data_IF_990789924773
#
_entry.id   IF_990789924773
#
_cell.length_a   1.000
_cell.length_b   1.000
_cell.length_c   1.000
_cell.angle_alpha   90.00
_cell.angle_beta   90.00
_cell.angle_gamma   90.00
#
_symmetry.space_group_name_H-M   'P 1'
#
loop_
_entity.id
_entity.type
_entity.pdbx_description
1 polymer ?
#
# COMPACT_ATOMS: atom_id res chain seq x y z
N UNK A 1 -22.85 -22.75 6.89
CA UNK A 1 -23.15 -22.97 8.26
C UNK A 1 -21.59 -22.06 8.22
N UNK A 2 -20.79 -21.00 8.87
CA UNK A 2 -19.11 -21.19 8.75
C UNK A 2 -18.97 -21.23 10.18
N UNK A 3 -17.80 -22.07 10.61
CA UNK A 3 -17.90 -22.56 11.86
C UNK A 3 -16.04 -21.83 12.24
N UNK A 4 -15.19 -21.74 11.84
CA UNK A 4 -14.24 -21.23 12.17
C UNK A 4 -14.17 -19.84 12.18
N UNK A 5 -14.15 -19.60 13.13
CA UNK A 5 -14.27 -18.27 14.42
C UNK A 5 -12.94 -17.40 14.93
N UNK A 6 -12.05 -18.53 15.19
CA UNK A 6 -10.84 -18.55 15.16
C UNK A 6 -9.52 -18.99 14.72
N UNK A 7 -8.59 -18.79 14.73
CA UNK A 7 -7.31 -19.37 14.05
C UNK A 7 -6.48 -19.29 15.25
N UNK A 8 -6.41 -20.58 16.06
CA UNK A 8 -5.36 -20.29 17.29
C UNK A 8 -4.16 -21.38 16.84
N UNK A 9 -2.88 -20.75 17.31
CA UNK A 9 -1.33 -21.35 17.18
C UNK A 9 -1.20 -21.78 18.52
N UNK A 10 -0.96 -23.26 18.72
CA UNK A 10 -1.52 -23.65 20.34
C UNK A 10 0.44 -23.73 20.49
N UNK A 11 1.13 -23.49 21.65
CA UNK A 11 2.15 -23.33 22.18
C UNK A 11 2.52 -24.85 22.27
N UNK A 12 2.91 -26.20 22.45
CA UNK A 12 3.37 -27.37 22.84
C UNK A 12 4.73 -26.87 23.75
N UNK A 13 4.74 -27.00 25.16
CA UNK A 13 5.90 -26.75 25.49
C UNK A 13 6.79 -27.57 25.64
N UNK A 14 6.82 -28.68 24.77
CA UNK A 14 7.94 -29.70 23.81
C UNK A 14 8.55 -29.07 22.92
N UNK A 15 8.08 -27.97 22.15
CA UNK A 15 8.62 -28.51 21.00
C UNK A 15 9.53 -26.60 21.17
N UNK A 16 11.10 -26.45 20.96
CA UNK A 16 11.88 -25.41 20.64
C UNK A 16 12.47 -25.31 19.46
N UNK A 17 11.19 -25.75 18.76
CA UNK A 17 11.41 -25.94 16.89
C UNK A 17 10.23 -24.57 16.24
N UNK A 18 11.43 -23.95 15.48
CA UNK A 18 10.30 -23.00 14.71
C UNK A 18 9.26 -23.65 14.02
N UNK A 19 7.92 -23.20 14.53
CA UNK A 19 6.91 -23.91 13.85
C UNK A 19 6.93 -23.24 12.53
N UNK A 20 6.28 -24.21 11.73
CA UNK A 20 6.05 -23.95 10.36
C UNK A 20 7.40 -23.47 9.75
N UNK A 21 8.42 -24.35 9.41
CA UNK A 21 9.77 -24.25 9.30
C UNK A 21 9.62 -24.17 7.67
N UNK A 22 8.87 -24.30 6.77
CA UNK A 22 8.41 -24.52 5.75
C UNK A 22 7.47 -23.54 4.84
N UNK A 23 6.31 -23.12 5.82
CA UNK A 23 5.46 -21.97 5.06
C UNK A 23 5.98 -20.55 4.88
N UNK A 24 6.44 -20.86 3.37
CA UNK A 24 6.39 -19.25 3.24
C UNK A 24 5.39 -18.95 2.47
N UNK A 25 4.26 -19.23 2.39
CA UNK A 25 3.28 -19.01 1.77
C UNK A 25 1.78 -18.99 2.73
N UNK A 26 0.77 -17.72 3.13
CA UNK A 26 -0.41 -18.27 4.05
C UNK A 26 -1.25 -17.38 3.33
N UNK A 27 -2.42 -17.65 3.03
CA UNK A 27 -3.30 -17.24 2.56
C UNK A 27 -4.89 -17.29 3.08
N UNK A 28 -5.81 -16.62 3.22
CA UNK A 28 -6.70 -16.53 3.99
C UNK A 28 -7.43 -16.05 2.72
N UNK A 29 -8.60 -16.80 2.80
CA UNK A 29 -9.68 -15.99 1.28
C UNK A 29 -11.46 -16.51 1.95
N UNK A 30 -12.08 -15.41 1.48
CA UNK A 30 -13.32 -16.08 1.95
C UNK A 30 -14.08 -16.72 3.35
N UNK A 31 -13.53 -16.29 4.57
CA UNK A 31 -13.44 -16.68 5.79
C UNK A 31 -14.61 -15.46 6.49
N UNK A 32 -15.62 -15.60 6.41
CA UNK A 32 -16.63 -14.42 7.01
C UNK A 32 -16.87 -14.53 8.37
N UNK A 33 -16.33 -16.05 8.86
CA UNK A 33 -16.80 -15.53 10.55
C UNK A 33 -15.02 -15.62 11.09
N UNK A 34 -14.11 -15.53 10.47
CA UNK A 34 -13.01 -15.73 11.03
C UNK A 34 -13.10 -14.05 11.99
N UNK A 35 -12.81 -14.11 13.19
CA UNK A 35 -12.92 -12.78 14.28
C UNK A 35 -11.48 -12.71 14.45
N UNK A 36 -11.47 -13.52 15.20
CA UNK A 36 -9.33 -13.49 15.66
C UNK A 36 -8.36 -14.57 15.50
N UNK A 37 -7.28 -13.45 14.92
CA UNK A 37 -6.14 -14.28 14.56
C UNK A 37 -5.21 -14.54 16.17
N UNK A 38 -5.41 -15.99 16.69
CA UNK A 38 -4.32 -16.09 18.50
C UNK A 38 -3.01 -16.51 17.25
N UNK A 39 -1.91 -15.77 18.27
CA UNK A 39 -0.69 -15.87 18.11
C UNK A 39 -0.42 -16.06 19.56
N UNK A 40 0.28 -16.36 19.82
CA UNK A 40 1.28 -16.16 21.28
C UNK A 40 2.12 -14.77 21.42
N UNK A 41 1.90 -14.26 22.65
CA UNK A 41 3.07 -12.97 22.85
C UNK A 41 3.84 -13.23 22.67
N UNK A 42 4.83 -14.54 22.76
CA UNK A 42 6.35 -14.82 22.03
C UNK A 42 6.33 -15.09 20.41
N UNK A 43 5.70 -14.36 19.90
CA UNK A 43 5.18 -14.50 18.30
C UNK A 43 6.57 -14.80 17.35
N UNK A 44 7.42 -14.62 18.07
CA UNK A 44 8.80 -14.20 17.29
C UNK A 44 9.41 -15.78 17.08
N UNK A 45 8.91 -16.79 16.57
CA UNK A 45 9.28 -18.12 16.39
C UNK A 45 7.96 -18.77 15.38
N UNK A 46 6.98 -18.33 14.83
CA UNK A 46 6.08 -18.95 14.28
C UNK A 46 5.82 -18.61 12.63
N UNK A 47 6.75 -17.50 12.23
CA UNK A 47 6.39 -17.23 10.71
C UNK A 47 7.72 -16.47 10.25
N UNK A 48 8.99 -17.36 10.75
CA UNK A 48 10.16 -16.92 10.62
C UNK A 48 10.31 -16.63 8.59
N UNK A 49 10.10 -18.02 7.96
CA UNK A 49 10.22 -18.41 6.67
C UNK A 49 9.20 -17.73 6.02
N UNK A 50 7.79 -16.72 6.37
CA UNK A 50 7.00 -16.56 6.00
C UNK A 50 7.35 -15.19 5.00
N UNK A 51 7.09 -16.08 3.18
CA UNK A 51 7.51 -14.38 2.63
C UNK A 51 6.02 -13.89 2.08
N UNK A 52 5.33 -14.39 2.10
CA UNK A 52 4.03 -13.55 1.68
C UNK A 52 2.33 -14.27 2.34
N UNK A 53 1.75 -12.82 2.97
CA UNK A 53 0.87 -13.17 3.54
C UNK A 53 -0.44 -12.87 3.09
N UNK A 54 -1.38 -12.99 2.10
CA UNK A 54 -2.59 -13.02 1.89
C UNK A 54 -4.02 -12.65 2.22
N UNK A 55 -4.84 -11.93 2.36
CA UNK A 55 -6.02 -11.85 3.84
C UNK A 55 -7.08 -11.13 2.32
N UNK A 56 -7.83 -11.86 2.31
CA UNK A 56 -8.96 -11.74 1.32
C UNK A 56 -10.56 -11.89 1.95
N UNK A 57 -11.32 -10.98 1.53
CA UNK A 57 -12.67 -10.98 1.97
C UNK A 57 -13.12 -11.94 3.19
N UNK A 58 -12.05 -11.22 4.19
CA UNK A 58 -12.31 -11.44 6.02
C UNK A 58 -13.02 -10.19 6.77
N UNK A 59 -14.19 -10.14 6.34
CA UNK A 59 -14.78 -8.78 6.96
C UNK A 59 -14.98 -8.66 8.56
N UNK A 60 -15.23 -10.09 9.00
CA UNK A 60 -14.88 -9.87 10.78
C UNK A 60 -13.65 -10.15 11.39
N UNK A 61 -12.81 -9.87 10.43
CA UNK A 61 -11.22 -10.36 11.13
C UNK A 61 -10.61 -8.78 12.22
N UNK A 62 -10.86 -8.93 13.19
CA UNK A 62 -10.53 -8.13 14.56
C UNK A 62 -9.06 -8.08 15.10
N UNK A 63 -8.81 -8.68 14.24
CA UNK A 63 -6.49 -9.32 15.35
C UNK A 63 -5.80 -8.80 14.85
N UNK A 64 -4.86 -8.22 15.69
CA UNK A 64 -3.51 -7.85 15.06
C UNK A 64 -2.61 -8.85 14.97
N UNK A 65 -1.64 -8.17 13.30
CA UNK A 65 -0.53 -8.93 12.50
C UNK A 65 0.04 -9.76 14.06
N UNK A 66 1.04 -10.71 13.94
CA UNK A 66 1.72 -11.29 14.50
C UNK A 66 3.00 -10.10 14.55
N UNK A 67 3.60 -9.78 15.86
CA UNK A 67 4.44 -8.51 15.70
C UNK A 67 5.88 -8.61 15.01
N UNK A 68 6.67 -10.08 14.61
CA UNK A 68 7.39 -9.82 14.11
C UNK A 68 7.67 -11.47 12.95
N UNK A 69 7.50 -10.64 11.35
CA UNK A 69 8.01 -11.38 10.46
C UNK A 69 8.79 -11.21 9.64
N UNK A 70 10.31 -12.00 9.77
CA UNK A 70 11.73 -11.18 9.27
C UNK A 70 11.95 -11.16 7.69
N UNK A 71 11.24 -12.79 7.31
CA UNK A 71 11.27 -12.88 6.08
C UNK A 71 9.98 -12.37 4.98
N UNK A 72 8.81 -11.68 5.53
CA UNK A 72 7.71 -11.09 4.56
C UNK A 72 8.48 -10.04 3.70
N UNK A 73 7.82 -10.52 2.56
CA UNK A 73 8.16 -9.47 1.50
C UNK A 73 6.44 -9.02 0.64
N UNK A 74 6.05 -10.05 1.13
CA UNK A 74 4.72 -9.38 0.14
C UNK A 74 3.57 -9.48 1.65
N UNK A 75 2.74 -8.56 1.82
CA UNK A 75 1.29 -8.40 2.20
C UNK A 75 0.22 -7.55 1.46
N UNK A 76 -0.26 -8.76 1.00
CA UNK A 76 -1.92 -7.98 0.56
C UNK A 76 -2.87 -8.40 1.85
N UNK A 77 -4.12 -7.14 1.57
CA UNK A 77 -4.93 -7.42 2.68
C UNK A 77 -6.44 -6.61 1.94
N UNK A 78 -7.50 -7.57 1.70
CA UNK A 78 -8.46 -7.10 1.11
C UNK A 78 -9.94 -7.12 1.69
N UNK A 79 -10.81 -6.37 1.35
CA UNK A 79 -12.20 -6.66 2.49
C UNK A 79 -12.16 -7.06 3.93
N UNK A 80 -11.18 -6.16 4.40
CA UNK A 80 -11.35 -7.15 5.89
C UNK A 80 -11.43 -5.64 6.66
N UNK A 81 -12.61 -5.10 6.91
CA UNK A 81 -13.32 -4.43 7.70
C UNK A 81 -12.88 -3.77 8.77
N UNK A 82 -12.83 -4.94 9.52
CA UNK A 82 -12.75 -4.87 10.96
C UNK A 82 -11.58 -4.66 11.50
N UNK A 83 -10.57 -4.90 10.12
CA UNK A 83 -8.91 -5.00 10.09
C UNK A 83 -8.28 -3.35 11.17
N UNK A 84 -8.08 -3.10 12.47
CA UNK A 84 -7.92 -2.14 13.09
C UNK A 84 -5.91 -2.42 13.19
N UNK A 85 -5.48 -3.03 12.37
CA UNK A 85 -3.76 -3.21 13.01
C UNK A 85 -2.98 -2.23 12.33
N UNK A 86 -2.03 -2.53 12.90
CA UNK A 86 -0.56 -2.19 12.45
C UNK A 86 0.14 -2.67 11.42
N UNK A 87 0.88 -2.04 10.58
CA UNK A 87 1.51 -3.27 9.88
C UNK A 87 3.00 -4.31 11.20
N UNK A 88 3.24 -5.38 10.68
CA UNK A 88 4.07 -5.80 11.33
C UNK A 88 5.48 -5.48 11.19
N UNK A 89 6.85 -5.98 12.12
CA UNK A 89 8.10 -5.69 11.74
C UNK A 89 8.56 -6.33 10.89
N UNK A 90 8.85 -6.03 9.63
CA UNK A 90 8.86 -6.67 8.53
C UNK A 90 10.06 -5.79 7.61
N UNK A 91 11.48 -6.17 8.20
CA UNK A 91 12.17 -5.28 7.59
C UNK A 91 12.49 -5.88 5.73
N UNK A 92 11.79 -7.33 5.56
CA UNK A 92 11.95 -7.47 3.97
C UNK A 92 10.53 -7.17 3.05
N UNK A 93 9.65 -6.19 3.26
CA UNK A 93 8.81 -5.98 3.19
C UNK A 93 8.83 -4.90 2.01
N UNK A 94 8.98 -5.80 0.45
CA UNK A 94 8.97 -5.11 -0.67
C UNK A 94 7.90 -4.82 -1.41
N UNK A 95 6.67 -5.30 -0.95
CA UNK A 95 5.09 -4.98 -1.36
C UNK A 95 4.14 -5.28 -0.59
N UNK A 96 3.86 -3.98 -0.61
CA UNK A 96 2.30 -3.73 0.51
C UNK A 96 0.91 -3.29 -0.33
N UNK A 97 -0.03 -4.01 -0.81
CA UNK A 97 -1.31 -3.98 -1.02
C UNK A 97 -2.19 -4.27 0.00
N UNK A 98 -2.96 -2.77 -0.26
CA UNK A 98 -4.25 -2.62 0.69
C UNK A 98 -5.10 -2.40 0.00
N UNK A 99 -6.54 -2.85 -0.32
CA UNK A 99 -7.55 -2.72 -0.94
C UNK A 99 -9.11 -2.76 -0.37
N UNK A 100 -9.75 -2.03 -0.19
CA UNK A 100 -11.48 -1.88 0.07
C UNK A 100 -11.63 -2.76 1.67
N UNK A 101 -12.29 -1.60 2.11
CA UNK A 101 -13.00 -2.28 3.64
C UNK A 101 -11.73 -2.79 4.78
N UNK A 102 -10.84 -1.36 5.16
CA UNK A 102 -9.57 -1.98 5.84
C UNK A 102 -9.43 -0.53 7.30
N UNK A 103 -9.01 -0.99 7.67
CA UNK A 103 -8.73 0.24 8.71
C UNK A 103 -7.58 0.28 9.26
N UNK A 104 -6.11 -0.12 8.52
CA UNK A 104 -4.84 -0.09 8.73
C UNK A 104 -4.51 0.85 8.39
N UNK A 105 -3.29 0.79 9.78
CA UNK A 105 -3.44 2.40 10.13
C UNK A 105 -1.31 1.95 9.28
N UNK A 106 -1.20 2.68 8.09
CA UNK A 106 0.15 3.26 8.16
C UNK A 106 0.91 3.98 8.55
N UNK A 107 1.48 4.12 9.67
CA UNK A 107 2.20 5.19 10.01
C UNK A 107 3.74 5.74 9.50
N UNK A 108 4.34 4.41 9.17
CA UNK A 108 5.48 4.18 8.63
C UNK A 108 5.60 3.58 7.69
N UNK A 109 6.33 3.31 6.53
CA UNK A 109 6.64 2.59 5.35
C UNK A 109 7.95 2.20 5.23
N UNK A 110 8.47 0.48 5.07
CA UNK A 110 9.76 -0.01 4.72
C UNK A 110 10.16 0.66 3.86
N UNK A 111 11.69 1.32 3.94
CA UNK A 111 12.54 1.37 3.40
C UNK A 111 12.76 0.63 1.86
N UNK A 112 12.48 -0.72 2.38
CA UNK A 112 12.96 -1.91 1.17
C UNK A 112 11.68 -1.78 0.05
N UNK A 113 10.57 -1.26 0.80
CA UNK A 113 9.42 -0.96 0.06
C UNK A 113 9.73 -0.24 -1.63
N UNK A 114 9.25 -1.43 -2.71
CA UNK A 114 9.42 -1.41 -3.64
C UNK A 114 7.97 -1.32 -4.51
N UNK A 115 6.70 -1.42 -4.30
CA UNK A 115 5.50 -1.68 -4.33
C UNK A 115 4.35 -1.15 -3.81
N UNK A 116 4.06 -0.05 -4.08
CA UNK A 116 2.92 0.30 -2.50
C UNK A 116 1.51 0.35 -3.62
N UNK A 117 0.50 -0.31 -3.14
CA UNK A 117 -0.74 -0.47 -3.67
C UNK A 117 -2.00 0.19 -2.93
N UNK A 118 -2.80 0.57 -3.40
CA UNK A 118 -3.84 0.90 -2.44
C UNK A 118 -4.97 1.35 -3.13
N UNK A 119 -5.96 0.82 -2.45
CA UNK A 119 -7.80 1.60 -2.56
C UNK A 119 -8.59 1.50 -1.38
N UNK A 120 -9.14 2.18 -1.25
CA UNK A 120 -10.62 2.92 -0.29
C UNK A 120 -10.19 3.95 0.25
N UNK A 121 -11.40 4.34 1.20
CA UNK A 121 -11.84 5.91 1.99
C UNK A 121 -10.57 5.95 2.84
N UNK A 122 -10.12 5.13 2.99
CA UNK A 122 -9.00 6.13 4.43
C UNK A 122 -7.25 5.80 4.54
N UNK A 123 -7.17 5.09 2.76
CA UNK A 123 -6.30 5.10 2.51
C UNK A 123 -5.14 6.32 2.34
N UNK A 124 -5.55 6.89 2.12
CA UNK A 124 -4.61 7.93 1.33
C UNK A 124 -3.82 8.95 2.01
N UNK A 125 -4.64 9.56 3.04
CA UNK A 125 -4.40 10.69 4.33
C UNK A 125 -2.77 9.93 4.68
N UNK A 126 -3.16 8.62 5.69
CA UNK A 126 -1.73 8.29 6.54
C UNK A 126 -0.76 7.55 5.50
N UNK A 127 -0.96 7.29 4.06
CA UNK A 127 -0.10 6.91 3.15
C UNK A 127 0.86 8.13 2.96
N UNK A 128 0.45 9.37 2.59
CA UNK A 128 0.92 10.30 2.55
C UNK A 128 1.99 11.04 3.59
N UNK A 129 1.28 10.88 4.53
CA UNK A 129 2.21 11.06 6.15
C UNK A 129 3.55 10.12 6.21
N UNK A 130 2.94 8.98 6.03
CA UNK A 130 3.74 7.85 6.12
C UNK A 130 5.25 8.11 5.12
N UNK A 131 5.08 8.27 3.85
CA UNK A 131 5.76 8.57 2.58
C UNK A 131 6.58 10.31 3.35
N UNK A 132 6.09 10.89 3.69
CA UNK A 132 6.36 12.04 4.00
C UNK A 132 7.70 12.11 5.44
N UNK A 133 7.40 11.13 6.15
CA UNK A 133 7.88 10.30 7.21
C UNK A 133 9.44 9.45 6.47
N UNK A 134 9.03 8.96 5.57
CA UNK A 134 10.16 7.48 5.78
C UNK A 134 10.75 7.72 4.52
N UNK A 135 10.51 8.51 3.46
CA UNK A 135 10.78 8.94 2.14
C UNK A 135 11.33 7.45 1.56
N UNK A 136 10.59 6.18 1.22
CA UNK A 136 11.03 5.29 0.66
C UNK A 136 11.69 5.63 -0.23
N UNK A 137 12.64 5.22 -0.18
CA UNK A 137 13.95 5.66 -1.50
C UNK A 137 13.69 4.25 -2.14
N UNK A 138 13.17 3.02 -2.17
CA UNK A 138 13.42 1.87 -3.00
C UNK A 138 11.90 2.19 -3.83
N UNK A 139 10.53 2.72 -3.70
CA UNK A 139 9.72 2.81 -4.38
C UNK A 139 9.65 2.78 -5.43
N UNK A 140 8.96 1.96 -6.55
CA UNK A 140 9.34 2.60 -7.87
C UNK A 140 7.81 2.17 -8.82
N UNK A 141 6.74 1.78 -7.70
CA UNK A 141 5.48 1.24 -8.19
C UNK A 141 4.81 2.31 -7.07
N UNK A 142 3.72 2.70 -7.47
CA UNK A 142 2.66 3.33 -6.99
C UNK A 142 1.69 3.46 -7.11
N UNK A 143 0.05 2.72 -6.75
CA UNK A 143 -1.28 2.81 -7.69
C UNK A 143 -2.24 3.26 -6.56
N UNK A 144 -2.70 4.41 -6.35
CA UNK A 144 -3.29 4.62 -5.30
C UNK A 144 -4.69 5.14 -5.91
N UNK A 145 -5.93 4.68 -5.46
CA UNK A 145 -7.54 4.27 -5.84
C UNK A 145 -8.28 4.99 -4.68
N UNK A 146 -9.03 5.84 -4.94
CA UNK A 146 -9.74 6.98 -3.78
C UNK A 146 -11.04 7.58 -4.96
N UNK A 147 -12.07 6.75 -4.67
CA UNK A 147 -13.40 7.56 -5.30
C UNK A 147 -14.03 8.04 -4.35
N UNK A 148 -14.16 8.20 -2.96
CA UNK A 148 -14.60 8.50 -1.96
C UNK A 148 -14.53 9.78 -1.04
N UNK A 149 -13.25 10.17 -1.49
CA UNK A 149 -12.82 11.22 -0.59
C UNK A 149 -12.55 12.29 -1.62
N UNK A 150 -12.31 13.87 -0.69
CA UNK A 150 -12.01 15.21 -1.04
C UNK A 150 -10.37 15.72 -0.87
N UNK A 151 -9.84 14.37 -1.46
CA UNK A 151 -8.19 13.88 -0.57
C UNK A 151 -7.34 14.86 -1.41
N UNK A 152 -6.70 15.83 -1.15
CA UNK A 152 -5.73 16.42 -1.93
C UNK A 152 -4.02 15.77 -1.46
N UNK A 153 -3.94 14.96 -3.31
CA UNK A 153 -2.35 14.57 -3.23
C UNK A 153 -1.74 16.02 -3.03
N UNK A 154 -0.70 15.96 -2.01
CA UNK A 154 0.11 16.61 -2.04
C UNK A 154 1.57 16.61 -2.78
N UNK A 155 1.75 16.73 -3.55
CA UNK A 155 2.75 16.37 -5.31
C UNK A 155 3.80 16.70 -4.16
N UNK A 156 4.63 17.29 -3.01
CA UNK A 156 5.87 17.34 -2.93
C UNK A 156 6.34 16.29 -2.26
N UNK A 157 5.61 15.32 -2.45
CA UNK A 157 6.32 14.25 -1.54
C UNK A 157 6.02 12.92 -2.54
N UNK A 158 6.86 13.00 -3.49
CA UNK A 158 7.01 12.00 -4.68
C UNK A 158 8.20 11.76 -4.44
N UNK A 159 8.40 9.80 -4.29
CA UNK A 159 9.57 9.14 -4.20
C UNK A 159 10.63 9.59 -5.63
N UNK A 160 11.97 10.35 -5.21
CA UNK A 160 12.71 10.18 -6.14
C UNK A 160 12.80 9.12 -7.04
N UNK A 161 12.95 7.71 -6.68
CA UNK A 161 12.87 6.69 -7.29
C UNK A 161 11.39 5.82 -7.81
N UNK A 162 10.45 7.03 -7.92
CA UNK A 162 9.08 6.22 -8.79
C UNK A 162 9.35 6.31 -10.03
N UNK A 163 8.99 5.18 -10.75
CA UNK A 163 8.93 4.93 -12.11
C UNK A 163 7.52 4.40 -12.70
N UNK A 164 6.65 4.29 -12.21
CA UNK A 164 5.29 4.46 -12.25
C UNK A 164 4.59 4.60 -11.32
N UNK A 165 3.31 5.73 -11.53
CA UNK A 165 2.35 6.31 -11.05
C UNK A 165 0.96 6.05 -11.28
N UNK A 166 0.16 5.27 -10.46
CA UNK A 166 -1.17 4.98 -11.25
C UNK A 166 -2.19 6.02 -9.52
N UNK A 167 -2.90 6.99 -10.36
CA UNK A 167 -3.89 7.39 -9.66
C UNK A 167 -5.42 7.97 -10.10
N UNK A 168 -6.36 7.28 -9.53
CA UNK A 168 -7.58 6.64 -9.77
C UNK A 168 -8.76 7.51 -8.36
N UNK A 169 -9.39 8.37 -8.98
CA UNK A 169 -10.64 8.80 -8.19
C UNK A 169 -10.50 10.09 -7.53
N UNK A 170 -8.91 10.27 -7.20
CA UNK A 170 -8.47 11.45 -6.29
C UNK A 170 -8.95 12.70 -6.32
N UNK A 171 -9.70 13.24 -6.32
CA UNK A 171 -10.68 14.66 -6.71
C UNK A 171 -9.30 15.37 -6.52
N UNK A 172 -8.72 16.05 -5.39
CA UNK A 172 -7.59 17.22 -5.46
C UNK A 172 -6.42 16.81 -5.88
N UNK A 173 -6.23 16.64 -7.49
CA UNK A 173 -4.54 16.38 -7.49
C UNK A 173 -3.83 17.95 -7.61
N UNK A 174 -2.67 17.64 -6.61
CA UNK A 174 -1.72 18.75 -7.11
C UNK A 174 -0.34 17.88 -7.41
N UNK A 175 0.27 18.58 -8.19
CA UNK A 175 1.52 17.84 -9.01
C UNK A 175 2.27 18.72 -8.21
N UNK A 176 3.87 18.65 -7.33
CA UNK A 176 4.69 19.55 -7.20
C UNK A 176 5.00 20.49 -8.04
N UNK A 177 5.00 21.86 -8.03
CA UNK A 177 5.50 22.95 -8.84
C UNK A 177 6.63 22.87 -9.24
N UNK A 178 7.15 23.53 -10.60
CA UNK A 178 8.14 22.71 -11.48
C UNK A 178 9.53 23.41 -10.96
N UNK A 179 9.40 23.31 -10.15
CA UNK A 179 11.10 22.67 -9.24
C UNK A 179 11.79 21.93 -9.15
N UNK A 180 10.69 20.53 -9.19
CA UNK A 180 11.42 19.55 -8.79
C UNK A 180 11.24 18.42 -9.80
N UNK A 181 12.23 17.82 -10.76
CA UNK A 181 12.43 17.17 -11.45
C UNK A 181 12.27 15.42 -11.59
N UNK A 182 11.19 14.57 -11.43
CA UNK A 182 10.83 13.37 -11.66
C UNK A 182 11.64 12.55 -12.59
N UNK A 183 12.88 12.99 -12.47
CA UNK A 183 14.20 12.08 -13.41
C UNK A 183 13.15 10.36 -13.72
N UNK A 184 12.83 9.06 -12.50
CA UNK A 184 12.67 8.20 -12.73
C UNK A 184 11.17 7.90 -13.06
N UNK A 185 10.04 8.89 -12.86
CA UNK A 185 9.16 8.60 -13.55
C UNK A 185 8.91 7.88 -15.14
N UNK A 186 8.32 7.20 -15.49
CA UNK A 186 8.39 6.61 -17.04
C UNK A 186 6.17 6.83 -16.86
N UNK A 187 6.14 6.31 -16.48
CA UNK A 187 4.53 5.73 -16.56
C UNK A 187 3.63 6.35 -15.31
N UNK A 188 2.86 7.15 -16.19
CA UNK A 188 1.80 8.31 -15.12
C UNK A 188 0.60 7.87 -15.73
N UNK A 189 -0.29 7.14 -14.94
CA UNK A 189 -1.74 6.85 -15.27
C UNK A 189 -2.45 8.06 -14.05
N UNK A 190 -3.58 8.19 -14.40
CA UNK A 190 -4.38 9.78 -14.16
C UNK A 190 -6.18 9.36 -14.68
N UNK A 191 -6.65 9.50 -13.92
CA UNK A 191 -8.04 8.71 -13.85
C UNK A 191 -9.20 9.25 -13.13
N UNK A 192 -10.39 10.55 -13.17
CA UNK A 192 -11.34 10.72 -12.33
C UNK A 192 -10.37 11.64 -11.50
N UNK A 193 -9.48 12.22 -11.54
CA UNK A 193 -8.42 12.84 -10.66
C UNK A 193 -7.77 14.54 -10.59
N UNK A 194 -8.61 14.95 -11.59
CA UNK A 194 -8.23 16.33 -11.91
C UNK A 194 -8.80 17.43 -11.56
N UNK A 195 -9.80 16.95 -10.54
CA UNK A 195 -11.01 18.32 -10.34
C UNK A 195 -9.70 19.66 -10.37
N UNK A 196 -8.58 19.40 -9.48
CA UNK A 196 -7.83 21.16 -9.25
C UNK A 196 -6.91 20.95 -9.95
N UNK A 197 -6.49 19.82 -10.77
CA UNK A 197 -5.27 20.01 -11.89
C UNK A 197 -5.74 20.65 -13.25
N UNK A 198 -5.84 21.95 -13.28
CA UNK A 198 -5.95 22.82 -14.41
C UNK A 198 -4.81 22.90 -15.43
N UNK A 199 -3.53 22.47 -14.90
CA UNK A 199 -2.62 22.06 -15.77
C UNK A 199 -1.60 21.28 -15.55
N UNK A 200 -1.13 20.74 -16.67
CA UNK A 200 0.31 19.65 -16.18
C UNK A 200 1.30 19.73 -16.99
N UNK A 201 2.37 20.17 -16.39
CA UNK A 201 3.56 20.28 -16.93
C UNK A 201 4.27 19.31 -17.47
N UNK A 202 5.03 18.35 -18.47
CA UNK A 202 5.81 17.83 -18.72
C UNK A 202 7.37 17.99 -18.69
N UNK A 203 7.85 19.30 -18.38
CA UNK A 203 8.94 19.82 -17.85
C UNK A 203 9.46 19.22 -16.47
N UNK A 204 8.31 18.92 -15.76
CA UNK A 204 8.60 18.37 -14.40
C UNK A 204 8.90 16.76 -14.40
N UNK A 205 8.24 16.14 -15.58
CA UNK A 205 8.84 14.90 -15.67
C UNK A 205 9.87 14.22 -17.29
N UNK A 206 10.81 14.38 -17.57
CA UNK A 206 11.56 14.55 -18.40
C UNK A 206 11.69 13.29 -18.88
N UNK A 207 11.67 12.23 -18.49
CA UNK A 207 12.06 11.05 -18.92
C UNK A 207 10.33 10.08 -19.01
N UNK A 208 9.24 10.88 -18.85
CA UNK A 208 8.01 10.41 -19.10
C UNK A 208 7.76 9.31 -20.39
N UNK A 209 7.50 8.13 -20.32
CA UNK A 209 7.00 7.44 -21.44
C UNK A 209 6.06 7.21 -21.73
N UNK A 210 5.21 6.77 -20.98
CA UNK A 210 3.49 6.71 -20.99
C UNK A 210 2.82 7.75 -20.05
N UNK A 211 1.95 8.01 -20.91
CA UNK A 211 0.96 9.15 -20.60
C UNK A 211 -0.54 8.56 -20.60
N UNK A 212 -1.41 8.62 -19.81
CA UNK A 212 -2.42 7.97 -19.65
C UNK A 212 -3.51 8.85 -19.03
N UNK A 213 -4.35 9.88 -19.56
CA UNK A 213 -5.37 10.88 -18.60
C UNK A 213 -6.95 10.17 -19.31
N UNK A 214 -7.87 10.22 -18.35
CA UNK A 214 -8.86 9.40 -18.62
C UNK A 214 -10.18 10.18 -17.47
N UNK A 215 -11.29 10.69 -17.94
CA UNK A 215 -12.19 11.50 -17.22
C UNK A 215 -11.93 12.40 -16.56
N UNK A 216 -10.80 13.70 -16.60
CA UNK A 216 -10.35 14.56 -16.76
C UNK A 216 -10.77 15.73 -16.72
N UNK A 217 -12.16 16.20 -16.34
CA UNK A 217 -13.01 17.35 -16.64
C UNK A 217 -12.13 18.57 -16.67
N UNK A 218 -11.62 19.61 -15.66
CA UNK A 218 -11.36 20.46 -15.39
C UNK A 218 -9.50 20.79 -16.36
N UNK A 219 -8.67 19.82 -16.59
CA UNK A 219 -7.57 19.56 -17.27
C UNK A 219 -7.76 20.21 -18.40
N UNK A 220 -7.36 21.81 -18.46
CA UNK A 220 -7.18 22.76 -19.94
C UNK A 220 -6.20 22.22 -20.67
N UNK A 221 -4.95 22.21 -20.12
CA UNK A 221 -4.02 21.88 -20.79
C UNK A 221 -2.04 21.02 -20.65
N UNK A 222 -1.89 20.55 -21.55
CA UNK A 222 -0.49 20.13 -21.19
C UNK A 222 0.67 21.06 -21.64
N UNK A 223 1.46 21.07 -20.67
CA UNK A 223 2.20 22.28 -21.20
C UNK A 223 3.95 21.39 -21.02
N UNK A 224 4.51 21.76 -22.24
CA UNK A 224 5.88 21.42 -22.74
C UNK A 224 7.06 22.40 -23.03
N UNK A 225 8.11 22.91 -22.37
CA UNK A 225 8.80 23.85 -23.12
C UNK A 225 9.40 23.49 -24.31
N UNK A 226 9.67 24.00 -25.32
CA UNK A 226 10.78 24.03 -26.34
C UNK A 226 12.06 23.81 -25.62
N UNK A 227 12.96 22.60 -25.60
CA UNK A 227 14.38 22.19 -25.25
C UNK A 227 14.92 22.69 -26.55
N UNK A 228 15.33 23.84 -26.91
CA UNK A 228 15.92 24.26 -28.20
C UNK A 228 17.45 23.41 -28.51
#
# INVERSE_FOLDING_TARGET
MCILESIVLEYDDTFSGTSFPSLECLEFDDMPCWEVWYHPHDSDSFFLVLKSLLIKDCPRLNGYFPSHLPALEIIQIEKCDQLTSTLPWAPALCKLKVFDGNKVALHELPLSLEELRLKGRHVTESVFAAISITLPTSLRVMDIRDYSSIISFLGDCLPASLSSLTIKGCRNLIFPNQNQQHNSLKYLYIERSCDSLTTLSLDALPNLFYLYITHCENLGYLSASKTL
#
